data_IF_508769348025
#
_entry.id   IF_508769348025
#
_cell.length_a   1.000
_cell.length_b   1.000
_cell.length_c   1.000
_cell.angle_alpha   90.00
_cell.angle_beta   90.00
_cell.angle_gamma   90.00
#
_symmetry.space_group_name_H-M   'P 1'
#
loop_
_entity.id
_entity.type
_entity.pdbx_description
1 polymer ?
#
# COMPACT_ATOMS: atom_id res chain seq x y z
N UNK A 1 -17.34 -15.82 3.43
CA UNK A 1 -17.58 -13.72 3.38
C UNK A 1 -18.06 -13.22 2.48
N UNK A 2 -18.31 -12.33 2.26
CA UNK A 2 -18.41 -11.53 1.04
C UNK A 2 -18.09 -10.02 1.12
N UNK A 3 -16.67 -10.04 -0.04
CA UNK A 3 -15.39 -8.38 0.01
C UNK A 3 -16.54 -7.85 -1.62
N UNK A 4 -16.42 -6.50 -1.34
CA UNK A 4 -16.49 -6.02 -2.57
C UNK A 4 -15.47 -4.74 -2.14
N UNK A 5 -14.60 -4.29 -3.12
CA UNK A 5 -13.71 -3.36 -2.94
C UNK A 5 -13.56 -2.34 -4.03
N UNK A 6 -13.77 -1.33 -3.83
CA UNK A 6 -13.56 -0.73 -5.06
C UNK A 6 -12.57 0.99 -4.93
N UNK A 7 -11.10 0.38 -5.71
CA UNK A 7 -10.12 1.35 -5.37
C UNK A 7 -10.20 2.25 -6.78
N UNK A 8 -9.93 4.01 -6.69
CA UNK A 8 -10.35 4.89 -7.67
C UNK A 8 -9.09 5.56 -7.36
N UNK A 9 -8.42 6.04 -8.59
CA UNK A 9 -7.26 7.27 -8.40
C UNK A 9 -7.82 8.47 -9.46
N UNK A 10 -7.97 9.50 -8.79
CA UNK A 10 -7.99 10.86 -9.71
C UNK A 10 -6.73 11.85 -9.57
N UNK A 11 -6.54 11.97 -11.09
CA UNK A 11 -5.73 13.52 -11.27
C UNK A 11 -6.08 14.32 -12.22
N UNK A 12 -6.38 15.32 -11.42
CA UNK A 12 -6.88 16.78 -11.78
C UNK A 12 -6.00 18.14 -12.02
N UNK A 13 -5.32 18.03 -13.04
CA UNK A 13 -4.20 18.85 -13.41
C UNK A 13 -4.89 20.21 -14.33
N UNK A 14 -4.47 21.53 -13.82
CA UNK A 14 -4.15 22.56 -14.83
C UNK A 14 -3.11 23.36 -14.66
N UNK A 15 -2.26 22.89 -15.23
CA UNK A 15 -0.94 23.80 -15.85
C UNK A 15 -1.28 25.19 -16.58
N UNK A 16 -1.05 26.06 -16.84
CA UNK A 16 -1.64 27.63 -16.83
C UNK A 16 -0.39 28.36 -16.84
N UNK A 17 -0.39 29.80 -17.73
CA UNK A 17 0.37 30.52 -18.01
C UNK A 17 -0.11 31.84 -17.88
N UNK A 18 -0.29 33.07 -17.10
CA UNK A 18 -0.64 34.21 -17.42
C UNK A 18 0.10 34.69 -18.22
N UNK A 19 -0.50 35.35 -19.35
CA UNK A 19 -0.04 36.87 -19.88
C UNK A 19 -0.52 38.26 -20.05
N UNK A 20 0.04 38.81 -20.65
CA UNK A 20 -0.19 40.60 -20.30
C UNK A 20 -1.80 40.70 -21.40
N UNK A 21 -2.04 39.77 -22.07
CA UNK A 21 -3.48 39.05 -23.13
C UNK A 21 -4.35 38.04 -22.99
N UNK A 22 -3.65 37.31 -22.06
CA UNK A 22 -4.32 35.71 -22.89
C UNK A 22 -3.65 35.00 -21.68
N UNK A 23 -3.93 33.72 -20.81
CA UNK A 23 -3.93 32.53 -19.87
C UNK A 23 -4.12 31.39 -20.85
N UNK A 24 -2.84 31.23 -21.49
CA UNK A 24 -2.97 29.64 -22.25
C UNK A 24 -3.13 28.60 -20.80
N UNK A 25 -3.54 27.44 -21.26
CA UNK A 25 -3.96 26.41 -20.37
C UNK A 25 -3.97 25.36 -20.98
N UNK A 26 -3.12 24.13 -20.20
CA UNK A 26 -3.16 22.71 -20.26
C UNK A 26 -4.04 21.97 -19.53
N UNK A 27 -4.55 21.19 -19.52
CA UNK A 27 -5.25 20.58 -18.38
C UNK A 27 -5.56 19.00 -18.79
N UNK A 28 -5.19 18.40 -17.88
CA UNK A 28 -5.15 16.74 -17.70
C UNK A 28 -6.15 16.28 -16.61
N UNK A 29 -7.66 15.37 -16.90
CA UNK A 29 -8.18 14.94 -16.13
C UNK A 29 -8.09 13.26 -16.60
N UNK A 30 -7.84 13.02 -15.26
CA UNK A 30 -7.46 11.48 -15.26
C UNK A 30 -8.44 10.47 -14.04
N UNK A 31 -9.56 9.88 -14.50
CA UNK A 31 -9.97 8.89 -14.12
C UNK A 31 -9.53 7.36 -14.02
N UNK A 32 -9.19 6.76 -13.09
CA UNK A 32 -8.60 5.53 -13.33
C UNK A 32 -9.40 4.62 -11.93
N UNK A 33 -10.24 3.71 -11.95
CA UNK A 33 -10.63 2.94 -11.05
C UNK A 33 -10.57 0.87 -11.49
N UNK A 34 -10.63 0.86 -9.92
CA UNK A 34 -10.70 -0.88 -10.04
C UNK A 34 -11.80 -1.77 -9.40
N UNK A 35 -12.85 -2.34 -9.43
CA UNK A 35 -13.39 -2.86 -8.38
C UNK A 35 -13.18 -4.44 -8.88
N UNK A 36 -13.08 -5.03 -7.36
CA UNK A 36 -12.42 -6.57 -6.99
C UNK A 36 -14.13 -7.18 -6.26
N UNK A 37 -14.57 -8.35 -7.06
CA UNK A 37 -15.33 -8.78 -6.65
C UNK A 37 -15.40 -9.76 -5.51
N UNK A 38 -16.33 -10.30 -5.06
CA UNK A 38 -15.95 -11.57 -4.23
C UNK A 38 -15.33 -12.42 -4.63
N UNK A 39 -14.13 -12.98 -4.09
CA UNK A 39 -13.51 -14.18 -5.10
C UNK A 39 -12.11 -14.61 -5.01
N UNK A 40 -11.83 -15.42 -5.68
CA UNK A 40 -9.97 -15.77 -6.00
C UNK A 40 -9.79 -15.47 -7.23
N UNK A 41 -10.35 -15.28 -8.10
CA UNK A 41 -10.06 -15.34 -10.09
C UNK A 41 -9.34 -13.52 -9.90
N UNK A 42 -9.03 -13.50 -11.15
CA UNK A 42 -9.20 -11.97 -11.86
C UNK A 42 -9.89 -10.67 -11.43
N UNK A 43 -9.65 -9.85 -11.33
CA UNK A 43 -10.55 -8.86 -10.79
C UNK A 43 -11.24 -9.32 -9.14
N UNK A 44 -11.02 -10.31 -8.37
CA UNK A 44 -11.85 -10.47 -7.21
C UNK A 44 -10.76 -10.72 -6.58
N UNK A 45 -11.50 -10.46 -5.05
CA UNK A 45 -10.25 -10.51 -3.41
C UNK A 45 -11.75 -10.83 -2.30
N UNK A 46 -11.73 -11.75 -1.43
CA UNK A 46 -12.30 -12.06 -0.36
C UNK A 46 -11.97 -11.95 0.51
N UNK A 47 -10.30 -11.58 0.94
CA UNK A 47 -10.20 -11.25 2.47
C UNK A 47 -9.60 -9.67 2.16
N UNK A 48 -9.23 -8.92 3.37
CA UNK A 48 -8.90 -7.78 3.79
C UNK A 48 -8.31 -7.33 5.11
N UNK A 49 -6.81 -7.19 4.98
CA UNK A 49 -7.02 -6.62 6.55
C UNK A 49 -6.27 -4.83 6.41
N UNK A 50 -6.17 -4.41 7.35
CA UNK A 50 -5.94 -2.91 7.97
C UNK A 50 -5.91 -2.33 9.23
N UNK A 51 -5.04 -1.62 9.10
CA UNK A 51 -4.58 -1.25 10.35
C UNK A 51 -4.27 -0.06 10.52
N UNK A 52 -3.99 0.55 11.42
CA UNK A 52 -3.51 2.07 11.95
C UNK A 52 -2.50 2.04 12.68
N UNK A 53 -0.82 1.78 12.13
CA UNK A 53 0.21 1.30 13.33
C UNK A 53 1.39 3.23 13.65
N UNK A 54 2.21 2.65 14.33
CA UNK A 54 3.05 3.53 14.97
C UNK A 54 4.35 3.02 15.44
N UNK A 55 5.52 3.45 14.60
CA UNK A 55 7.05 3.40 14.89
C UNK A 55 7.61 4.64 15.79
N UNK A 56 8.22 4.27 16.77
CA UNK A 56 9.53 5.11 17.17
C UNK A 56 10.34 5.40 16.18
N UNK A 57 11.16 6.85 16.47
CA UNK A 57 12.46 7.22 15.65
C UNK A 57 13.20 6.21 15.49
N UNK A 58 13.76 5.57 14.25
CA UNK A 58 14.68 4.35 13.89
C UNK A 58 13.54 3.09 14.20
N UNK A 59 12.90 3.46 15.09
CA UNK A 59 11.85 1.33 15.25
C UNK A 59 11.56 1.48 13.28
N UNK A 60 11.46 -0.21 13.16
CA UNK A 60 11.05 -1.07 12.50
C UNK A 60 10.17 -2.14 12.67
N UNK A 61 9.42 -2.41 11.87
CA UNK A 61 8.62 -3.77 12.05
C UNK A 61 8.34 -4.82 10.68
N UNK A 62 8.14 -5.89 11.00
CA UNK A 62 7.76 -6.94 9.99
C UNK A 62 6.36 -7.76 10.01
N UNK A 63 5.38 -7.24 9.19
CA UNK A 63 4.34 -7.72 9.28
C UNK A 63 4.02 -8.94 8.02
N UNK A 64 3.89 -10.10 8.19
CA UNK A 64 3.61 -11.40 7.95
C UNK A 64 1.97 -11.44 7.44
N UNK A 65 1.97 -11.26 6.01
CA UNK A 65 0.63 -11.81 5.77
C UNK A 65 0.01 -13.04 5.62
N UNK A 66 0.51 -13.91 5.91
CA UNK A 66 0.72 -15.42 5.81
C UNK A 66 0.51 -15.99 6.65
N UNK A 67 1.19 -15.65 7.83
CA UNK A 67 1.89 -16.94 8.84
C UNK A 67 0.32 -17.09 10.27
N UNK A 68 -0.72 -15.93 9.85
CA UNK A 68 -2.08 -16.57 10.55
C UNK A 68 -1.51 -15.03 11.68
N UNK A 69 -0.49 -14.54 12.20
CA UNK A 69 -0.03 -13.91 12.97
C UNK A 69 -1.38 -12.35 13.51
N UNK A 70 -1.54 -11.90 12.02
CA UNK A 70 -2.42 -10.88 12.43
C UNK A 70 -3.80 -11.71 12.18
N UNK A 71 -5.14 -10.97 12.34
CA UNK A 71 -6.35 -11.09 12.70
C UNK A 71 -6.87 -10.36 11.48
N UNK A 72 -7.77 -10.40 10.52
CA UNK A 72 -9.11 -9.99 9.92
C UNK A 72 -9.77 -9.06 10.79
N UNK A 73 -10.57 -8.46 10.40
CA UNK A 73 -11.73 -7.20 10.71
C UNK A 73 -12.44 -8.26 11.34
N UNK A 74 -12.76 -9.31 11.21
CA UNK A 74 -13.73 -9.92 11.52
C UNK A 74 -13.32 -10.95 12.88
N UNK A 75 -12.25 -11.06 12.96
CA UNK A 75 -11.41 -12.01 14.17
C UNK A 75 -10.62 -13.30 13.44
N UNK A 76 -11.12 -13.84 12.58
CA UNK A 76 -10.32 -14.81 12.01
C UNK A 76 -8.92 -14.27 11.68
N UNK A 77 -7.82 -15.41 11.32
CA UNK A 77 -6.67 -15.44 11.21
C UNK A 77 -6.37 -15.23 9.56
N UNK A 78 -5.53 -13.94 9.52
CA UNK A 78 -4.83 -13.69 7.98
C UNK A 78 -4.49 -14.44 7.77
N UNK A 79 -4.30 -15.13 6.64
CA UNK A 79 -3.45 -16.15 5.41
C UNK A 79 -3.49 -15.98 4.15
N UNK A 80 -3.21 -14.88 4.10
CA UNK A 80 -3.50 -14.27 2.48
C UNK A 80 -2.20 -15.27 1.57
N UNK A 81 -3.12 -16.17 0.40
CA UNK A 81 -2.11 -16.66 -0.70
C UNK A 81 -1.93 -15.48 -1.77
N UNK A 82 -2.76 -14.86 -1.93
CA UNK A 82 -2.15 -13.49 -2.90
C UNK A 82 -2.84 -12.32 -2.59
N UNK A 83 -1.95 -11.07 -2.79
CA UNK A 83 -2.48 -9.78 -2.46
C UNK A 83 -2.36 -9.25 -3.96
N UNK A 84 -3.80 -8.12 -3.82
CA UNK A 84 -4.45 -7.79 -5.04
C UNK A 84 -4.08 -6.08 -5.22
N UNK A 85 -3.92 -5.92 -3.48
CA UNK A 85 -3.81 -4.16 -3.48
C UNK A 85 -3.34 -3.82 -2.22
N UNK A 86 -2.56 -2.91 -2.11
CA UNK A 86 -1.64 -2.00 -1.14
C UNK A 86 -1.75 -0.79 -1.07
N UNK A 87 -3.04 -0.54 0.37
CA UNK A 87 -2.38 0.96 0.07
C UNK A 87 -1.52 1.58 1.12
N UNK A 88 -1.00 2.73 1.40
CA UNK A 88 -0.03 2.97 2.59
C UNK A 88 0.01 4.56 2.61
N UNK A 89 -0.37 4.92 3.49
CA UNK A 89 -0.30 6.73 4.07
C UNK A 89 0.00 6.71 5.10
N UNK A 90 1.42 7.57 5.08
CA UNK A 90 2.70 7.82 5.58
C UNK A 90 1.52 9.59 6.36
N UNK A 91 0.84 9.59 7.73
CA UNK A 91 0.96 10.52 8.05
C UNK A 91 1.76 11.27 8.86
N UNK A 92 3.30 11.17 9.17
CA UNK A 92 4.39 12.23 9.74
C UNK A 92 4.35 13.30 8.83
N UNK A 93 4.78 14.33 9.43
CA UNK A 93 5.46 15.82 8.85
C UNK A 93 6.58 15.50 8.50
N UNK A 94 7.59 15.34 9.56
CA UNK A 94 8.93 15.10 9.41
C UNK A 94 9.77 13.75 9.01
N UNK A 95 9.09 12.71 9.65
CA UNK A 95 9.85 11.40 8.97
C UNK A 95 9.21 10.49 8.12
N UNK A 96 10.31 10.18 6.71
CA UNK A 96 9.48 9.02 6.19
C UNK A 96 9.47 7.83 6.51
N UNK A 97 8.79 7.25 5.20
CA UNK A 97 8.22 5.91 5.57
C UNK A 97 9.42 4.71 4.62
N UNK A 98 10.33 4.18 5.12
CA UNK A 98 10.97 3.15 4.92
C UNK A 98 10.00 1.48 4.31
N UNK A 99 9.67 1.01 2.86
CA UNK A 99 8.33 -0.11 2.67
C UNK A 99 9.51 -0.87 1.92
N UNK A 100 9.51 -2.29 2.46
CA UNK A 100 10.52 -2.76 2.09
C UNK A 100 11.74 -2.83 2.71
N UNK A 101 12.69 -3.94 2.40
CA UNK A 101 14.18 -4.13 2.36
C UNK A 101 13.81 -5.67 3.51
N UNK A 102 12.60 -6.13 3.85
CA UNK A 102 12.74 -7.44 4.73
C UNK A 102 14.12 -8.94 3.79
N UNK A 103 15.04 -9.20 5.42
CA UNK A 103 16.00 -9.42 5.32
C UNK A 103 16.06 -10.96 4.42
N UNK A 104 14.64 -11.86 4.79
CA UNK A 104 14.18 -13.00 3.96
C UNK A 104 12.47 -12.61 3.64
N UNK A 105 12.10 -13.57 3.12
CA UNK A 105 10.73 -13.63 2.10
C UNK A 105 10.33 -12.71 2.18
N UNK A 106 10.64 -11.34 1.47
CA UNK A 106 10.45 -10.45 1.45
C UNK A 106 9.63 -10.32 0.26
N UNK A 107 8.56 -9.57 0.69
CA UNK A 107 6.67 -9.71 0.34
C UNK A 107 7.22 -9.63 -1.65
N UNK A 108 6.69 -10.55 -2.33
CA UNK A 108 7.08 -10.45 -4.03
C UNK A 108 6.97 -8.56 -4.96
N UNK A 109 6.50 -7.92 -4.25
CA UNK A 109 6.76 -6.43 -4.67
C UNK A 109 8.09 -6.13 -4.48
N UNK A 110 9.26 -6.30 -4.12
CA UNK A 110 10.49 -6.17 -3.71
C UNK A 110 11.29 -7.22 -3.90
N UNK A 111 12.57 -7.27 -5.02
CA UNK A 111 13.25 -8.54 -5.87
C UNK A 111 14.22 -8.74 -4.61
N UNK A 112 15.31 -7.97 -4.10
CA UNK A 112 16.31 -7.53 -3.15
C UNK A 112 15.97 -7.27 -1.84
N UNK A 113 16.54 -7.88 -0.90
CA UNK A 113 16.20 -6.89 0.60
C UNK A 113 17.03 -5.49 0.50
N UNK A 114 17.59 -4.76 -0.26
CA UNK A 114 18.47 -3.77 -0.53
C UNK A 114 16.64 -2.71 -1.58
N UNK A 115 16.36 -3.21 -1.84
CA UNK A 115 14.95 -2.71 -2.56
C UNK A 115 14.23 -2.16 -1.61
N UNK A 116 14.30 -0.74 -1.39
CA UNK A 116 13.51 0.25 -0.31
C UNK A 116 12.83 1.09 -1.02
N UNK A 117 11.86 1.49 -0.78
CA UNK A 117 10.91 2.49 -0.85
C UNK A 117 10.91 3.69 -0.24
N UNK A 118 11.22 4.61 -0.46
CA UNK A 118 11.09 5.50 0.65
C UNK A 118 10.05 6.27 0.35
N UNK A 119 8.86 6.57 1.37
CA UNK A 119 7.97 7.14 1.01
C UNK A 119 7.99 8.63 1.99
N UNK A 120 8.21 9.97 1.53
CA UNK A 120 8.33 10.74 2.35
C UNK A 120 6.91 11.25 3.03
N UNK A 121 7.32 12.16 4.36
CA UNK A 121 6.54 12.63 4.72
C UNK A 121 5.11 12.52 4.45
N UNK A 122 4.33 12.63 4.82
CA UNK A 122 2.57 12.84 3.97
C UNK A 122 2.64 12.20 2.59
N UNK A 123 3.36 11.29 2.54
CA UNK A 123 3.28 10.55 1.35
C UNK A 123 1.78 9.60 0.99
N UNK A 124 1.79 9.27 0.21
CA UNK A 124 0.71 7.87 -0.19
C UNK A 124 1.62 6.90 -1.33
N UNK A 125 1.14 5.53 -1.16
CA UNK A 125 1.31 5.18 -1.94
C UNK A 125 -0.21 3.85 -2.38
N UNK A 126 -0.50 3.89 -3.44
CA UNK A 126 -1.13 2.73 -4.06
C UNK A 126 -1.29 1.50 -4.60
N UNK A 127 -0.83 0.46 -4.76
CA UNK A 127 -0.39 -0.42 -5.88
C UNK A 127 -1.71 -1.27 -5.91
N UNK A 128 -1.69 -1.83 -7.02
CA UNK A 128 -3.12 -2.40 -7.74
C UNK A 128 -2.03 -4.01 -8.88
N UNK A 129 -2.51 -5.26 -8.18
CA UNK A 129 -2.04 -6.65 -8.86
C UNK A 129 -3.93 -7.11 -8.69
N UNK A 130 -4.58 -7.12 -9.77
CA UNK A 130 -5.87 -7.56 -9.84
C UNK A 130 -5.85 -8.85 -11.03
N UNK A 131 -4.83 -9.16 -11.72
CA UNK A 131 -4.67 -10.16 -12.05
C UNK A 131 -4.95 -11.91 -11.18
N UNK A 132 -5.60 -12.73 -11.95
CA UNK A 132 -5.76 -13.70 -11.84
C UNK A 132 -5.10 -14.43 -10.30
N UNK A 133 -3.26 -14.61 -10.68
CA UNK A 133 -2.36 -14.62 -9.60
C UNK A 133 -2.16 -13.53 -8.42
N UNK A 134 -2.05 -12.26 -8.65
CA UNK A 134 -1.77 -10.91 -7.71
C UNK A 134 -0.51 -10.92 -7.45
N UNK A 135 0.13 -10.71 -6.20
CA UNK A 135 1.55 -11.12 -5.57
C UNK A 135 1.73 -12.23 -4.81
N UNK A 136 2.65 -13.35 -4.91
CA UNK A 136 2.18 -14.64 -4.64
C UNK A 136 2.73 -14.20 -3.30
N UNK A 137 2.18 -14.55 -1.71
CA UNK A 137 2.47 -13.89 -0.64
C UNK A 137 2.85 -15.32 0.63
N UNK A 138 2.43 -16.76 -0.11
CA UNK A 138 2.67 -17.82 -0.07
C UNK A 138 4.40 -18.25 0.86
N UNK A 139 5.14 -17.80 -0.22
CA UNK A 139 6.24 -17.67 -0.07
C UNK A 139 7.58 -16.48 0.28
N UNK A 140 6.38 -15.48 -0.14
CA UNK A 140 7.41 -13.92 0.32
C UNK A 140 5.94 -13.27 1.40
N UNK A 141 5.52 -13.50 2.35
CA UNK A 141 4.68 -12.88 3.19
C UNK A 141 5.01 -11.46 3.55
N UNK A 142 6.40 -11.25 3.93
CA UNK A 142 7.15 -10.55 4.76
C UNK A 142 7.05 -9.18 4.12
N UNK A 143 6.03 -7.91 4.81
CA UNK A 143 6.15 -6.55 4.49
C UNK A 143 7.31 -5.70 5.48
N UNK A 144 8.52 -5.46 5.23
CA UNK A 144 9.41 -4.53 6.77
C UNK A 144 8.65 -3.07 6.35
N UNK A 145 8.75 -2.36 6.90
CA UNK A 145 8.10 -0.88 7.03
C UNK A 145 8.93 -0.32 8.39
N UNK A 146 9.83 0.50 8.18
CA UNK A 146 10.88 1.35 8.76
C UNK A 146 10.54 2.62 8.87
N UNK A 147 10.80 3.58 10.38
CA UNK A 147 11.12 4.86 10.22
C UNK A 147 12.10 4.50 9.95
N UNK A 148 12.49 6.46 9.17
CA UNK A 148 13.69 6.57 7.94
C UNK A 148 14.94 7.19 8.98
N UNK A 149 14.62 7.63 10.06
CA UNK A 149 15.38 8.07 11.63
C UNK A 149 15.76 9.64 11.23
N UNK A 150 14.78 9.72 10.08
CA UNK A 150 14.86 11.77 10.42
C UNK A 150 13.36 11.93 10.82
N UNK A 151 13.99 13.14 11.56
CA UNK A 151 12.26 14.06 11.88
C UNK A 151 12.27 13.20 14.44
N UNK A 152 12.17 13.86 14.30
CA UNK A 152 12.07 13.50 15.78
C UNK A 152 10.82 12.81 16.48
N UNK A 153 9.67 12.83 15.59
CA UNK A 153 8.42 12.25 16.07
C UNK A 153 8.22 10.72 15.61
N UNK A 154 7.47 10.20 16.32
CA UNK A 154 6.76 8.99 15.98
C UNK A 154 6.08 9.31 14.55
N UNK A 155 6.24 8.21 13.50
CA UNK A 155 5.46 7.87 12.79
C UNK A 155 4.53 7.41 12.53
N UNK A 156 3.15 7.84 12.50
CA UNK A 156 2.35 7.06 12.11
C UNK A 156 1.71 6.61 10.78
N UNK A 157 1.24 5.76 10.46
CA UNK A 157 0.56 4.70 9.21
C UNK A 157 -0.39 4.26 8.58
N UNK A 158 -1.28 4.67 8.27
CA UNK A 158 -2.44 3.58 7.73
C UNK A 158 -2.12 2.78 6.43
N UNK A 159 -2.23 1.48 6.68
CA UNK A 159 -1.89 0.65 5.78
C UNK A 159 -3.19 -0.67 5.44
N UNK A 160 -3.44 -0.48 4.19
CA UNK A 160 -4.40 -1.33 3.74
C UNK A 160 -3.86 -2.10 2.96
N UNK A 161 -4.53 -3.87 3.20
CA UNK A 161 -4.20 -5.23 2.34
C UNK A 161 -5.65 -5.59 1.90
N UNK A 162 -5.60 -6.30 0.03
CA UNK A 162 -6.51 -6.39 0.48
C UNK A 162 -5.74 -7.68 -0.72
N UNK A 163 -6.42 -9.08 -0.61
CA UNK A 163 -6.02 -10.19 -1.52
C UNK A 163 -7.17 -11.46 -1.19
N UNK A 164 -6.50 -12.67 -0.98
CA UNK A 164 -7.11 -13.33 -1.78
C UNK A 164 -6.46 -14.82 -0.54
N UNK A 165 -7.37 -15.55 0.48
CA UNK A 165 -7.18 -16.48 1.11
C UNK A 165 -7.80 -17.81 0.61
#
# INVERSE_FOLDING_TARGET
MALTANLSLGLNIEFSKSLDLSTPKDTLSQNRGKTLNNGTGADQADTVWHDKRTLGDGENETLDFHDGSLSDPLGGALTLDELKALYIKNYSSDAGLKIGGAAANALGLFADATDILLLPPGGELLFTAPGSGGIDITTNSDLKLEHDGTGSSSLIYDIVVIGVD
#
